data_IF_990582069309
#
_entry.id   IF_990582069309
#
_cell.length_a   1.000
_cell.length_b   1.000
_cell.length_c   1.000
_cell.angle_alpha   90.00
_cell.angle_beta   90.00
_cell.angle_gamma   90.00
#
_symmetry.space_group_name_H-M   'P 1'
#
loop_
_entity.id
_entity.type
_entity.pdbx_description
1 polymer ?
#
# COMPACT_ATOMS: atom_id res chain seq x y z
N UNK A 1 15.56 1.39 -11.37
CA UNK A 1 15.27 2.56 -10.45
C UNK A 1 14.04 1.19 -9.82
N UNK A 2 14.33 1.00 -8.59
CA UNK A 2 12.62 0.59 -7.79
C UNK A 2 12.08 1.33 -7.11
N UNK A 3 10.32 1.19 -7.57
CA UNK A 3 9.34 2.03 -7.11
C UNK A 3 8.48 1.61 -5.68
N UNK A 4 8.40 1.45 -4.79
CA UNK A 4 7.55 1.09 -4.31
C UNK A 4 6.01 1.89 -4.30
N UNK A 5 4.71 1.13 -4.70
CA UNK A 5 3.65 1.77 -4.46
C UNK A 5 2.71 1.59 -2.92
N UNK A 6 3.09 2.22 -1.93
CA UNK A 6 1.89 1.90 -0.79
C UNK A 6 0.51 2.43 -0.74
N UNK A 7 0.18 1.55 -0.32
CA UNK A 7 -1.47 1.12 -0.24
C UNK A 7 -2.15 0.64 1.52
N UNK A 8 -3.44 1.39 1.95
CA UNK A 8 -4.19 0.80 2.88
C UNK A 8 -5.94 0.09 2.60
N UNK A 9 -6.01 -0.94 3.44
CA UNK A 9 -7.22 -0.93 2.62
C UNK A 9 -8.18 0.54 2.38
N UNK A 10 -7.68 1.52 3.72
CA UNK A 10 -8.28 2.62 3.87
C UNK A 10 -8.31 3.76 1.83
N UNK A 11 -7.21 3.25 1.74
CA UNK A 11 -6.88 4.25 0.02
C UNK A 11 -6.36 3.33 -0.83
N UNK A 12 -7.15 2.02 -1.21
CA UNK A 12 -6.40 1.39 -1.97
C UNK A 12 -7.40 1.79 -3.33
N UNK A 13 -7.78 2.64 -3.57
CA UNK A 13 -8.39 3.40 -5.11
C UNK A 13 -7.77 4.62 -5.49
N UNK A 14 -6.91 4.53 -4.34
CA UNK A 14 -6.00 6.10 -5.03
C UNK A 14 -5.58 6.68 -6.70
N UNK A 15 -6.72 6.65 -7.59
CA UNK A 15 -5.98 6.07 -9.01
C UNK A 15 -4.52 7.19 -9.06
N UNK A 16 -4.57 8.57 -8.76
CA UNK A 16 -3.83 9.11 -8.84
C UNK A 16 -2.22 8.26 -8.68
N UNK A 17 -1.97 7.79 -7.39
CA UNK A 17 -1.09 7.04 -6.89
C UNK A 17 -0.75 6.05 -8.02
N UNK A 18 -1.58 5.00 -8.46
CA UNK A 18 -1.14 3.69 -9.38
C UNK A 18 -1.36 4.62 -10.72
N UNK A 19 -1.98 5.45 -11.26
CA UNK A 19 -1.51 6.13 -12.68
C UNK A 19 0.24 6.57 -12.31
N UNK A 20 0.52 7.44 -10.97
CA UNK A 20 2.17 7.76 -10.77
C UNK A 20 2.79 6.26 -11.30
N UNK A 21 2.60 5.00 -10.30
CA UNK A 21 3.75 4.22 -10.12
C UNK A 21 3.56 3.26 -11.36
N UNK A 22 2.66 3.67 -11.92
CA UNK A 22 2.15 2.95 -13.78
C UNK A 22 3.03 3.77 -14.89
N UNK A 23 3.08 4.98 -14.49
CA UNK A 23 3.93 5.77 -15.49
C UNK A 23 5.79 5.38 -15.07
N UNK A 24 5.90 5.53 -13.81
CA UNK A 24 7.50 4.87 -13.46
C UNK A 24 7.83 3.38 -13.84
N UNK A 25 6.84 2.72 -13.70
CA UNK A 25 7.09 1.25 -14.29
C UNK A 25 7.18 1.21 -15.79
N UNK A 26 6.04 1.89 -17.01
CA UNK A 26 6.30 1.92 -17.85
C UNK A 26 6.90 2.66 -18.87
N UNK A 27 7.27 4.00 -18.57
CA UNK A 27 7.50 5.07 -18.96
C UNK A 27 8.94 5.11 -18.53
N UNK A 28 9.84 4.60 -17.39
CA UNK A 28 10.94 5.14 -16.91
C UNK A 28 11.47 3.54 -16.63
N UNK A 29 11.22 2.75 -16.85
CA UNK A 29 11.20 1.10 -16.63
C UNK A 29 11.86 0.58 -15.48
N UNK A 30 11.03 1.25 -14.43
CA UNK A 30 11.43 1.05 -13.10
C UNK A 30 10.55 -0.31 -12.76
N UNK A 31 11.27 -1.03 -11.90
CA UNK A 31 10.77 -2.29 -11.06
C UNK A 31 9.71 -1.98 -9.92
N UNK A 32 8.39 -1.96 -10.24
CA UNK A 32 7.04 -1.67 -8.99
C UNK A 32 7.33 -2.88 -8.39
N UNK A 33 7.21 -2.67 -6.91
CA UNK A 33 6.37 -3.63 -6.05
C UNK A 33 5.24 -2.81 -5.37
N UNK A 34 4.31 -3.61 -5.60
CA UNK A 34 3.04 -2.72 -4.59
C UNK A 34 3.10 -3.59 -2.81
N UNK A 35 2.70 -2.59 -1.98
CA UNK A 35 2.49 -2.95 -0.84
C UNK A 35 1.27 -2.51 -0.05
N UNK A 36 0.30 -3.35 0.28
CA UNK A 36 -1.06 -3.22 0.76
C UNK A 36 -0.91 -3.30 2.59
N UNK A 37 -0.71 -2.79 3.05
CA UNK A 37 -0.94 -2.47 4.77
C UNK A 37 -2.48 -2.42 5.17
N UNK A 38 -2.93 -3.46 6.13
CA UNK A 38 -4.50 -3.88 6.18
C UNK A 38 -4.21 -2.97 7.54
N UNK A 39 -3.88 -1.56 7.88
CA UNK A 39 -3.69 -1.09 9.25
C UNK A 39 -5.08 -0.76 9.52
N UNK A 40 -6.12 -0.61 9.07
CA UNK A 40 -7.46 -0.50 9.92
C UNK A 40 -8.07 -1.73 10.32
N UNK A 41 -8.12 -3.18 9.43
CA UNK A 41 -7.99 -4.66 9.94
C UNK A 41 -7.24 -4.82 11.00
N UNK A 42 -5.78 -4.50 11.15
CA UNK A 42 -4.57 -4.22 12.56
C UNK A 42 -5.66 -3.96 13.53
N UNK A 43 -6.32 -2.50 13.50
CA UNK A 43 -6.47 -1.81 14.43
C UNK A 43 -8.03 -2.14 14.82
N UNK A 44 -8.81 -2.54 14.33
CA UNK A 44 -9.83 -3.63 14.54
C UNK A 44 -9.61 -4.95 15.29
N UNK A 45 -8.59 -5.84 14.46
CA UNK A 45 -8.02 -6.87 15.40
C UNK A 45 -7.71 -6.16 16.85
N UNK A 46 -6.99 -5.55 17.00
CA UNK A 46 -6.36 -5.25 18.55
C UNK A 46 -7.66 -4.38 19.40
N UNK A 47 -8.58 -4.02 19.21
CA UNK A 47 -9.95 -3.45 19.53
C UNK A 47 -10.75 -4.59 20.22
N UNK A 48 -11.16 -5.63 19.14
CA UNK A 48 -11.80 -6.77 19.75
C UNK A 48 -11.13 -7.82 20.26
N UNK A 49 -9.58 -7.73 20.46
CA UNK A 49 -9.16 -8.85 21.15
C UNK A 49 -9.06 -7.60 22.88
N UNK A 50 -8.71 -6.21 22.75
CA UNK A 50 -9.17 -5.66 24.18
C UNK A 50 -10.26 -6.04 24.55
N UNK A 51 -11.19 -6.36 23.90
CA UNK A 51 -12.43 -6.25 24.32
C UNK A 51 -12.79 -7.62 24.96
N UNK A 52 -12.23 -8.93 24.64
CA UNK A 52 -12.18 -10.18 24.45
C UNK A 52 -13.01 -10.46 23.37
N UNK A 53 -13.43 -9.85 22.47
CA UNK A 53 -14.16 -10.48 21.06
C UNK A 53 -13.44 -11.19 20.57
N UNK A 54 -14.11 -12.44 20.02
CA UNK A 54 -13.34 -13.12 18.54
C UNK A 54 -13.18 -12.01 17.44
N UNK A 55 -11.96 -12.26 16.73
CA UNK A 55 -11.96 -11.21 15.45
C UNK A 55 -11.93 -12.36 14.27
N UNK A 56 -13.27 -12.38 13.84
CA UNK A 56 -12.99 -13.08 12.29
C UNK A 56 -12.34 -13.06 11.25
N UNK A 57 -11.44 -14.09 10.86
CA UNK A 57 -10.56 -14.14 10.01
C UNK A 57 -10.79 -13.90 8.64
N UNK A 58 -11.89 -14.14 8.37
CA UNK A 58 -12.49 -13.64 7.06
C UNK A 58 -12.80 -12.04 6.59
N UNK A 59 -12.62 -11.13 7.51
CA UNK A 59 -12.60 -9.88 7.53
C UNK A 59 -11.00 -9.24 7.04
N UNK A 60 -10.03 -10.24 7.07
CA UNK A 60 -8.87 -9.52 6.57
C UNK A 60 -8.41 -10.06 4.96
N UNK A 61 -9.41 -11.70 5.02
CA UNK A 61 -9.50 -11.96 3.96
C UNK A 61 -10.51 -10.65 2.55
N UNK A 62 -11.57 -10.64 3.16
CA UNK A 62 -12.43 -9.15 2.33
C UNK A 62 -11.66 -8.07 2.38
N UNK A 63 -10.80 -7.43 3.15
CA UNK A 63 -10.14 -6.50 3.02
C UNK A 63 -9.25 -6.93 1.87
N UNK A 64 -8.05 -7.86 1.79
CA UNK A 64 -7.21 -8.28 0.19
C UNK A 64 -8.11 -8.45 -0.63
N UNK A 65 -9.12 -8.81 -0.94
CA UNK A 65 -10.27 -9.09 -1.95
C UNK A 65 -10.70 -7.78 -2.46
N UNK A 66 -11.11 -6.68 -1.48
CA UNK A 66 -11.86 -5.30 -1.95
C UNK A 66 -10.44 -4.65 -2.17
N UNK A 67 -8.78 -4.64 -1.54
CA UNK A 67 -8.44 -3.93 -2.55
C UNK A 67 -7.47 -4.59 -3.53
N UNK A 68 -7.41 -5.85 -3.78
CA UNK A 68 -7.36 -6.56 -5.27
C UNK A 68 -8.49 -6.14 -6.20
N UNK A 69 -9.54 -6.33 -6.00
CA UNK A 69 -10.65 -5.92 -6.96
C UNK A 69 -10.49 -4.22 -7.44
N UNK A 70 -10.05 -3.19 -6.36
CA UNK A 70 -9.91 -1.98 -6.77
C UNK A 70 -8.71 -1.65 -7.52
N UNK A 71 -7.55 -2.42 -6.83
CA UNK A 71 -6.74 -2.14 -7.84
C UNK A 71 -6.59 -2.77 -9.25
N UNK A 72 -7.50 -3.68 -9.32
CA UNK A 72 -7.78 -4.17 -10.58
C UNK A 72 -8.10 -3.31 -11.61
N UNK A 73 -9.52 -3.00 -11.03
CA UNK A 73 -10.46 -1.58 -11.95
C UNK A 73 -9.53 -0.72 -12.46
N UNK A 74 -8.50 -0.34 -11.38
CA UNK A 74 -8.15 1.31 -11.50
C UNK A 74 -6.47 0.53 -12.59
N UNK A 75 -6.21 -0.57 -12.53
CA UNK A 75 -4.74 -0.77 -12.98
C UNK A 75 -5.27 -1.31 -14.82
N UNK A 76 -6.08 -1.90 -15.13
CA UNK A 76 -6.84 -2.00 -16.03
C UNK A 76 -7.34 -0.93 -17.01
N UNK A 77 -7.87 -0.57 -16.52
CA UNK A 77 -8.54 1.30 -16.82
C UNK A 77 -6.99 1.48 -17.51
N UNK A 78 -5.86 1.80 -17.06
CA UNK A 78 -4.96 2.52 -16.86
C UNK A 78 -3.77 2.01 -17.90
N UNK A 79 -3.56 0.66 -17.53
CA UNK A 79 -2.70 -0.46 -18.96
C UNK A 79 -3.24 -0.89 -19.64
N UNK A 80 -4.65 -0.74 -19.79
CA UNK A 80 -5.48 -2.26 -20.82
C UNK A 80 -4.89 -4.14 -20.29
N UNK A 81 -4.43 -3.61 -19.25
CA UNK A 81 -3.91 -5.13 -19.12
C UNK A 81 -4.61 -5.86 -17.80
N UNK A 82 -4.92 -6.77 -17.22
CA UNK A 82 -5.48 -7.51 -16.53
C UNK A 82 -4.22 -8.09 -15.39
N UNK A 83 -3.26 -7.98 -15.50
CA UNK A 83 -2.19 -8.49 -15.16
C UNK A 83 -1.28 -7.09 -14.09
N UNK A 84 -1.66 -7.48 -12.87
CA UNK A 84 -1.15 -6.51 -11.96
C UNK A 84 -0.39 -6.89 -11.33
N UNK A 85 0.99 -5.96 -10.97
CA UNK A 85 2.12 -6.46 -10.43
C UNK A 85 1.53 -7.33 -8.90
N UNK A 86 2.45 -8.43 -8.21
CA UNK A 86 2.61 -9.05 -7.11
C UNK A 86 2.19 -7.59 -6.31
N UNK A 87 0.73 -8.47 -5.31
CA UNK A 87 1.17 -7.34 -3.91
C UNK A 87 1.40 -8.35 -2.61
N UNK A 88 2.35 -7.89 -1.93
CA UNK A 88 2.69 -7.93 -1.29
C UNK A 88 1.30 -7.37 0.32
N UNK A 89 0.99 -8.29 0.74
CA UNK A 89 -0.05 -7.80 2.34
C UNK A 89 0.71 -7.80 3.10
N UNK A 90 0.44 -7.16 4.25
CA UNK A 90 1.23 -7.17 5.32
C UNK A 90 -0.05 -6.34 6.66
N UNK A 91 -0.41 -6.67 7.94
CA UNK A 91 -0.81 -6.53 9.02
C UNK A 91 -0.29 -5.69 9.91
N UNK A 92 -0.30 -4.67 10.07
CA UNK A 92 0.23 -3.93 11.05
C UNK A 92 0.25 -2.44 11.05
N UNK A 93 0.88 -1.79 12.16
CA UNK A 93 1.16 -0.35 11.71
C UNK A 93 2.02 -0.38 10.32
N UNK A 94 1.12 1.18 9.71
CA UNK A 94 2.16 1.49 8.73
C UNK A 94 3.65 1.79 9.05
N UNK A 95 3.73 2.51 9.52
CA UNK A 95 5.46 2.59 9.53
C UNK A 95 6.09 1.07 10.16
N UNK A 96 6.04 0.80 10.50
CA UNK A 96 6.32 -0.29 10.51
C UNK A 96 6.44 -1.67 9.78
N UNK A 97 5.30 -1.82 9.27
CA UNK A 97 5.44 -2.71 8.54
C UNK A 97 6.10 -1.88 6.79
N UNK A 98 5.83 -0.90 6.62
CA UNK A 98 7.00 -0.34 5.57
C UNK A 98 8.44 -0.36 5.78
N UNK A 99 8.74 -0.32 7.21
CA UNK A 99 10.11 0.08 7.32
C UNK A 99 10.54 -1.51 7.23
N UNK A 100 10.10 -2.16 7.47
CA UNK A 100 10.61 -4.28 7.65
C UNK A 100 10.52 -4.16 6.17
N UNK A 101 9.73 -3.63 4.86
CA UNK A 101 9.19 -4.05 3.98
C UNK A 101 10.36 -3.59 3.11
N UNK A 102 10.96 -2.41 2.91
CA UNK A 102 12.10 -1.77 2.24
C UNK A 102 13.45 -2.11 2.97
N UNK A 103 13.54 -2.31 4.30
CA UNK A 103 15.02 -2.53 4.91
C UNK A 103 15.71 -3.51 3.86
N UNK A 104 16.85 -3.47 3.26
CA UNK A 104 17.75 -4.34 2.51
C UNK A 104 17.08 -4.38 1.09
N UNK A 105 15.75 -3.57 0.36
CA UNK A 105 15.39 -3.92 -0.59
C UNK A 105 16.00 -2.97 -1.78
N UNK A 106 16.62 -2.01 -1.25
CA UNK A 106 17.08 -0.84 -2.37
C UNK A 106 16.22 0.18 -3.07
N UNK A 107 15.20 0.23 -1.98
CA UNK A 107 14.06 0.69 -3.12
C UNK A 107 14.52 2.41 -3.33
N UNK A 108 14.54 3.29 -4.38
CA UNK A 108 15.10 4.37 -4.46
C UNK A 108 13.21 5.67 -4.31
N UNK A 109 12.29 5.43 -4.32
CA UNK A 109 11.39 6.16 -4.33
C UNK A 109 10.16 5.05 -3.91
N UNK A 110 9.04 5.65 -2.58
CA UNK A 110 8.18 5.40 -2.38
C UNK A 110 7.13 6.29 -2.67
N UNK A 111 5.67 5.84 -3.16
CA UNK A 111 4.39 6.26 -3.87
C UNK A 111 3.44 6.22 -2.96
N UNK A 112 2.90 7.36 -1.94
CA UNK A 112 2.14 7.24 -1.53
C UNK A 112 0.67 7.31 -1.70
N UNK A 113 -0.42 6.17 -1.33
CA UNK A 113 -1.38 6.86 -1.60
C UNK A 113 -2.23 7.90 -1.04
N UNK A 114 -3.48 8.17 -1.36
CA UNK A 114 -3.91 9.53 -0.90
C UNK A 114 -4.28 9.78 0.92
N UNK A 115 -3.14 9.49 1.28
CA UNK A 115 -3.21 9.17 2.74
C UNK A 115 -3.12 10.52 3.48
N UNK A 116 -4.01 10.95 4.25
CA UNK A 116 -3.59 12.18 5.38
C UNK A 116 -1.56 12.62 5.39
N UNK A 117 -1.30 13.85 4.81
CA UNK A 117 -0.39 14.45 5.02
C UNK A 117 0.57 14.32 6.22
N UNK A 118 0.00 15.05 7.35
CA UNK A 118 0.26 15.18 8.69
C UNK A 118 0.41 13.53 9.17
N UNK A 119 0.07 12.27 8.72
CA UNK A 119 0.49 10.95 9.23
C UNK A 119 1.58 10.43 8.64
N UNK A 120 1.47 10.86 7.50
CA UNK A 120 2.77 10.23 6.63
C UNK A 120 4.40 11.02 6.78
N UNK A 121 4.20 12.18 7.08
CA UNK A 121 5.37 12.77 7.17
C UNK A 121 5.87 12.38 8.58
N UNK A 122 5.08 11.87 9.32
CA UNK A 122 6.21 11.01 10.92
C UNK A 122 6.88 9.53 10.30
N UNK A 123 5.73 9.07 9.44
CA UNK A 123 6.07 7.45 8.57
C UNK A 123 7.58 7.90 7.52
N UNK A 124 7.48 8.99 6.98
CA UNK A 124 8.78 9.31 5.73
C UNK A 124 10.03 9.82 6.73
N UNK A 125 10.04 10.46 7.54
CA UNK A 125 11.15 10.76 8.59
C UNK A 125 11.76 9.72 9.11
N UNK A 126 10.91 8.51 9.45
CA UNK A 126 11.62 7.48 9.49
C UNK A 126 12.48 6.65 9.09
N UNK A 127 11.99 6.75 7.27
CA UNK A 127 12.56 5.65 6.10
C UNK A 127 13.81 6.41 5.56
N UNK A 128 13.95 7.26 5.20
CA UNK A 128 15.17 8.02 4.76
C UNK A 128 14.95 7.47 3.59
N UNK A 129 13.94 7.77 3.00
CA UNK A 129 13.97 7.20 1.07
C UNK A 129 12.84 8.69 0.50
N UNK A 130 13.42 8.38 -0.42
CA UNK A 130 12.89 9.58 -1.49
C UNK A 130 11.11 9.09 -1.63
N UNK A 131 10.61 10.30 -1.05
CA UNK A 131 8.64 9.95 -1.05
C UNK A 131 8.17 10.54 -1.88
N UNK A 132 6.83 10.39 -2.43
CA UNK A 132 6.15 11.16 -3.81
C UNK A 132 4.84 10.65 -2.51
N UNK A 133 3.81 12.13 -2.25
CA UNK A 133 2.80 12.04 -1.59
C UNK A 133 1.77 12.31 -2.52
N UNK A 134 1.04 11.48 -2.70
CA UNK A 134 -0.09 11.78 -3.56
C UNK A 134 -0.94 12.46 -3.12
N UNK A 135 -2.24 13.40 -3.78
CA UNK A 135 -3.14 13.96 -3.26
C UNK A 135 -4.22 14.05 -4.17
#
# INVERSE_FOLDING_TARGET
MKVLLVLTDAYSDCEKAITYAVNFSEKLGAELDILAVLEDVYNLERANVTFGLPFPPEIKEESKKRIERRLREVWEKLTGSTEIPGVEYRIGPLSEEVKKFVEGKGYELVVWACYPSAYLCKVIDGLNLASLIVK
#
